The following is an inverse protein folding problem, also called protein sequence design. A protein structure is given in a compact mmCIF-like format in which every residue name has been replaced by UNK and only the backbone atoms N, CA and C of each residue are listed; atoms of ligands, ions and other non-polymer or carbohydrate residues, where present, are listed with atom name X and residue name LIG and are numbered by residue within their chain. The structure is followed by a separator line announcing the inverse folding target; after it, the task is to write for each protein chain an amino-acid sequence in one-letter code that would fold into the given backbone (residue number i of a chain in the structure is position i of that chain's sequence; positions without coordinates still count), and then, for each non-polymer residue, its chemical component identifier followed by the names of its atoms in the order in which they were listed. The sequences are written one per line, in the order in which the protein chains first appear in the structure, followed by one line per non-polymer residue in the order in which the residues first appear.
data_IF_329160782075
#
_entry.id   IF_329160782075
#
_cell.length_a   1.000
_cell.length_b   1.000
_cell.length_c   1.000
_cell.angle_alpha   90.00
_cell.angle_beta   90.00
_cell.angle_gamma   90.00
#
_symmetry.space_group_name_H-M   'P 1'
#
loop_
_entity.id
_entity.type
_entity.pdbx_description
1 polymer ?
#
# COMPACT_ATOMS: atom_id res chain seq x y z
N UNK A 1 -9.08 6.19 -7.60
CA UNK A 1 -9.82 6.51 -6.41
C UNK A 1 -8.88 7.39 -5.42
N UNK A 2 -9.57 8.84 -4.79
CA UNK A 2 -9.12 9.71 -3.48
C UNK A 2 -9.23 9.21 -3.01
N UNK A 3 -8.21 8.46 -1.82
CA UNK A 3 -8.46 7.46 -0.37
C UNK A 3 -9.19 9.02 0.33
N UNK A 4 -10.08 8.86 1.37
CA UNK A 4 -10.44 9.76 2.06
C UNK A 4 -10.49 9.00 3.34
N UNK A 5 -9.72 8.98 3.90
CA UNK A 5 -9.45 9.09 5.26
C UNK A 5 -10.94 9.01 6.21
N UNK A 6 -11.22 8.18 6.83
CA UNK A 6 -12.83 8.16 7.36
C UNK A 6 -12.27 8.09 9.14
N UNK A 7 -12.56 9.41 9.83
CA UNK A 7 -12.73 9.75 11.29
C UNK A 7 -14.20 8.95 11.53
N UNK A 8 -14.05 7.47 11.95
CA UNK A 8 -15.40 6.67 12.59
C UNK A 8 -15.49 7.03 14.05
N UNK A 9 -15.57 8.18 14.98
CA UNK A 9 -16.16 7.91 16.01
C UNK A 9 -17.34 7.80 16.18
N UNK A 10 -18.47 7.16 15.49
CA UNK A 10 -20.04 6.48 15.76
C UNK A 10 -20.29 5.28 15.23
N UNK A 11 -21.19 4.70 16.51
CA UNK A 11 -21.57 2.86 16.18
C UNK A 11 -22.47 2.87 15.39
N UNK A 12 -22.77 1.98 14.44
CA UNK A 12 -23.92 1.40 13.59
C UNK A 12 -24.21 0.26 13.81
N UNK A 13 -25.81 0.07 13.74
CA UNK A 13 -26.19 -1.39 14.25
C UNK A 13 -25.80 -2.39 13.73
N UNK A 14 -26.07 -3.67 14.57
CA UNK A 14 -26.14 -5.11 13.99
C UNK A 14 -27.32 -5.55 13.60
N UNK A 15 -27.57 -6.30 12.40
CA UNK A 15 -28.55 -6.82 11.48
C UNK A 15 -28.57 -8.41 11.44
N UNK A 16 -29.04 -8.94 12.14
CA UNK A 16 -29.04 -10.40 12.38
C UNK A 16 -30.02 -10.89 10.95
N UNK A 17 -29.99 -11.73 10.39
CA UNK A 17 -30.54 -12.89 9.56
C UNK A 17 -30.39 -14.06 10.15
N UNK A 18 -31.37 -14.62 9.91
CA UNK A 18 -31.66 -16.04 11.24
C UNK A 18 -31.44 -17.21 9.94
N UNK A 19 -31.38 -18.55 9.74
CA UNK A 19 -31.08 -19.62 9.47
C UNK A 19 -32.21 -20.15 8.59
N UNK A 20 -32.07 -20.41 7.97
CA UNK A 20 -33.56 -21.92 7.21
C UNK A 20 -32.38 -23.07 6.94
N UNK A 21 -32.90 -24.29 8.12
CA UNK A 21 -32.25 -25.49 7.61
C UNK A 21 -33.48 -26.35 6.79
N UNK A 22 -32.75 -27.04 5.81
CA UNK A 22 -33.56 -28.31 5.22
C UNK A 22 -33.15 -29.52 5.70
N UNK A 23 -34.06 -30.16 6.11
CA UNK A 23 -33.56 -31.63 5.78
C UNK A 23 -34.12 -32.49 5.16
N UNK A 24 -33.15 -33.24 4.61
CA UNK A 24 -33.66 -34.38 3.83
C UNK A 24 -32.23 -35.43 3.51
N UNK A 25 -32.37 -36.85 4.51
CA UNK A 25 -31.42 -37.93 4.47
C UNK A 25 -32.33 -39.31 4.17
N UNK A 26 -31.87 -39.50 3.45
CA UNK A 26 -32.33 -40.85 3.10
C UNK A 26 -31.43 -41.72 1.65
N UNK A 27 -30.90 -42.10 2.06
CA UNK A 27 -29.78 -42.96 0.40
C UNK A 27 -29.45 -44.59 2.33
N UNK A 28 -29.39 -45.82 1.51
CA UNK A 28 -29.63 -46.37 0.12
C UNK A 28 -28.22 -46.93 -0.03
N UNK A 29 -27.67 -48.21 0.41
CA UNK A 29 -26.56 -48.82 0.71
C UNK A 29 -26.20 -49.52 -0.67
N UNK A 30 -25.09 -49.63 -0.53
CA UNK A 30 -24.67 -50.98 -2.11
C UNK A 30 -23.76 -50.15 -3.27
N UNK A 31 -22.42 -50.01 -2.94
CA UNK A 31 -21.40 -50.93 -3.72
C UNK A 31 -21.25 -50.00 -4.98
N UNK A 32 -20.33 -49.52 -5.53
CA UNK A 32 -19.36 -49.78 -6.80
C UNK A 32 -18.00 -49.04 -6.54
N UNK A 33 -16.93 -50.26 -7.27
CA UNK A 33 -15.15 -49.47 -7.41
C UNK A 33 -15.28 -48.92 -8.48
N UNK A 34 -14.79 -47.46 -8.01
CA UNK A 34 -14.29 -46.73 -9.18
C UNK A 34 -12.73 -46.00 -9.11
N UNK A 35 -11.89 -46.30 -9.47
CA UNK A 35 -10.99 -46.36 -9.07
C UNK A 35 -10.71 -44.12 -9.77
N UNK A 36 -10.30 -43.59 -8.19
CA UNK A 36 -9.83 -42.20 -8.34
C UNK A 36 -8.35 -42.17 -8.01
N UNK A 37 -7.50 -41.98 -9.25
CA UNK A 37 -6.23 -41.72 -8.93
C UNK A 37 -6.31 -39.69 -8.44
N UNK A 38 -6.20 -39.72 -7.21
CA UNK A 38 -6.31 -38.73 -6.39
C UNK A 38 -4.66 -38.02 -6.71
N UNK A 39 -4.69 -37.68 -8.25
CA UNK A 39 -3.46 -36.52 -8.64
C UNK A 39 -3.82 -35.45 -7.67
N UNK A 40 -3.61 -35.17 -6.66
CA UNK A 40 -3.14 -34.27 -5.55
C UNK A 40 -1.90 -33.01 -6.27
N UNK A 41 -2.94 -32.45 -7.30
CA UNK A 41 -2.25 -31.33 -7.92
C UNK A 41 -2.34 -30.28 -7.02
N UNK A 42 -1.44 -30.17 -5.54
CA UNK A 42 -1.28 -29.35 -5.12
C UNK A 42 -0.73 -27.96 -5.86
N UNK A 43 -1.94 -27.05 -6.49
CA UNK A 43 -1.33 -25.89 -6.78
C UNK A 43 -1.00 -24.98 -6.17
N UNK A 44 0.35 -25.32 -6.02
CA UNK A 44 0.80 -23.91 -4.94
C UNK A 44 0.60 -23.02 -5.65
N UNK A 45 -0.21 -22.27 -5.60
CA UNK A 45 -0.58 -21.06 -5.69
C UNK A 45 0.75 -20.06 -5.59
N UNK A 46 1.78 -20.01 -6.17
CA UNK A 46 3.31 -19.11 -5.88
C UNK A 46 2.66 -17.76 -4.97
N UNK A 47 3.04 -17.54 -3.81
CA UNK A 47 2.71 -15.81 -3.50
C UNK A 47 3.26 -15.43 -4.74
N UNK A 48 2.37 -14.45 -5.19
CA UNK A 48 2.52 -13.39 -6.51
C UNK A 48 3.67 -12.78 -5.15
N UNK A 49 5.20 -12.71 -6.00
CA UNK A 49 6.18 -12.05 -5.44
C UNK A 49 6.12 -9.69 -6.05
N UNK A 50 6.77 -9.15 -4.71
CA UNK A 50 6.51 -7.97 -5.59
C UNK A 50 7.80 -7.62 -6.68
N UNK A 51 7.13 -7.37 -8.03
CA UNK A 51 7.29 -6.67 -9.18
C UNK A 51 7.41 -5.33 -9.18
N UNK A 52 8.77 -5.13 -10.05
CA UNK A 52 8.98 -3.65 -10.58
C UNK A 52 7.52 -3.46 -11.39
N UNK A 53 7.01 -1.92 -11.23
CA UNK A 53 6.37 -1.65 -12.14
C UNK A 53 6.41 0.41 -12.54
N UNK A 54 5.22 0.40 -13.45
CA UNK A 54 5.15 1.95 -13.67
C UNK A 54 3.87 2.23 -13.58
N UNK A 55 3.37 3.27 -13.38
CA UNK A 55 1.85 3.50 -13.07
C UNK A 55 1.34 4.69 -13.04
N UNK A 56 0.72 5.37 -14.04
CA UNK A 56 -0.11 7.13 -14.37
C UNK A 56 -1.14 7.05 -14.42
N UNK A 57 -1.47 7.81 -13.27
CA UNK A 57 -2.78 8.71 -12.96
C UNK A 57 -2.91 9.90 -13.13
N UNK A 58 -4.41 10.11 -13.82
CA UNK A 58 -4.39 11.45 -14.21
C UNK A 58 -5.48 12.19 -13.16
N UNK A 59 -5.54 13.30 -12.88
CA UNK A 59 -5.94 14.27 -11.78
C UNK A 59 -6.85 15.06 -12.63
N UNK A 60 -8.16 14.67 -12.18
CA UNK A 60 -9.13 15.22 -13.45
C UNK A 60 -10.14 16.29 -11.68
N UNK A 61 -9.96 17.54 -12.67
CA UNK A 61 -11.11 18.62 -11.61
C UNK A 61 -12.29 19.69 -12.50
N UNK A 62 -13.43 19.49 -11.91
CA UNK A 62 -14.35 19.98 -12.93
C UNK A 62 -13.99 19.31 -14.22
N UNK A 63 -13.83 18.18 -14.45
CA UNK A 63 -14.37 17.26 -15.56
C UNK A 63 -12.88 17.54 -16.67
N UNK A 64 -11.72 18.31 -16.41
CA UNK A 64 -9.96 18.98 -16.48
C UNK A 64 -9.34 17.97 -16.02
N UNK A 65 -8.49 17.61 -16.72
CA UNK A 65 -7.31 16.79 -16.84
C UNK A 65 -6.05 18.45 -15.95
N UNK A 66 -6.24 18.39 -14.64
CA UNK A 66 -5.13 18.83 -13.92
C UNK A 66 -3.87 18.64 -13.44
N UNK A 67 -3.48 17.38 -13.43
CA UNK A 67 -2.25 16.90 -13.01
C UNK A 67 -1.63 15.38 -13.58
N UNK A 68 -1.02 15.08 -13.70
CA UNK A 68 -0.25 13.84 -14.14
C UNK A 68 0.47 13.22 -12.83
N UNK A 69 0.36 12.19 -12.60
CA UNK A 69 1.25 11.50 -11.53
C UNK A 69 2.02 10.28 -11.86
N UNK A 70 3.38 10.15 -12.10
CA UNK A 70 3.73 9.03 -12.37
C UNK A 70 4.31 8.34 -10.89
N UNK A 71 3.78 6.97 -10.68
CA UNK A 71 4.39 6.21 -9.84
C UNK A 71 5.67 5.14 -10.39
N UNK A 72 6.74 5.18 -9.90
CA UNK A 72 7.83 3.80 -10.40
C UNK A 72 8.20 3.70 -9.14
N UNK A 73 8.43 1.80 -9.63
CA UNK A 73 8.62 0.82 -7.93
C UNK A 73 10.16 0.02 -8.82
N UNK A 74 11.51 0.53 -8.73
CA UNK A 74 12.32 -0.52 -9.27
C UNK A 74 13.09 -1.12 -8.79
N UNK A 75 13.84 -2.57 -8.69
CA UNK A 75 14.79 -3.41 -7.95
C UNK A 75 16.57 -3.01 -8.54
N UNK A 76 17.16 -2.66 -7.59
CA UNK A 76 18.76 -2.44 -7.77
C UNK A 76 19.48 -3.18 -6.52
N UNK A 77 19.47 -4.68 -7.29
CA UNK A 77 19.95 -5.89 -6.16
C UNK A 77 18.49 -6.03 -4.73
N UNK A 78 19.33 -6.18 -3.59
CA UNK A 78 18.52 -5.80 -2.68
C UNK A 78 17.51 -4.80 -2.13
N UNK A 79 17.50 -4.00 -2.92
CA UNK A 79 16.79 -2.88 -2.29
C UNK A 79 16.05 -2.21 -3.52
N UNK A 80 14.91 -1.48 -3.10
CA UNK A 80 13.44 -1.23 -3.99
C UNK A 80 13.98 0.42 -3.99
N UNK A 81 13.45 1.22 -4.79
CA UNK A 81 13.36 2.72 -5.06
C UNK A 81 12.04 2.95 -5.87
N UNK A 82 11.18 3.51 -4.88
CA UNK A 82 9.08 3.59 -5.21
C UNK A 82 9.59 5.23 -4.99
N UNK A 83 9.25 5.83 -6.37
CA UNK A 83 8.94 7.27 -6.69
C UNK A 83 7.45 7.79 -6.70
N UNK A 84 7.34 8.98 -7.20
CA UNK A 84 6.16 9.73 -7.05
C UNK A 84 6.59 10.98 -8.01
N UNK A 85 6.17 11.15 -8.82
CA UNK A 85 6.45 12.47 -9.49
C UNK A 85 4.85 12.85 -10.22
N UNK A 86 4.52 13.94 -10.13
CA UNK A 86 3.53 14.73 -10.07
C UNK A 86 3.86 16.02 -11.06
N UNK A 87 2.89 15.88 -12.42
CA UNK A 87 3.13 17.16 -13.27
C UNK A 87 2.30 17.73 -13.47
N UNK A 88 1.42 19.30 -13.78
CA UNK A 88 0.47 19.79 -13.95
C UNK A 88 0.40 19.89 -15.36
N UNK A 89 -0.80 19.65 -15.82
CA UNK A 89 -1.48 19.80 -17.10
C UNK A 89 -2.52 20.73 -17.11
N UNK A 90 -2.91 21.12 -18.47
CA UNK A 90 -3.62 22.28 -18.66
C UNK A 90 -3.78 23.20 -18.06
N UNK A 91 -5.20 23.92 -16.86
CA UNK A 91 -5.05 24.84 -16.00
C UNK A 91 -4.27 24.69 -14.95
N UNK A 92 -3.99 23.43 -14.64
CA UNK A 92 -3.13 23.22 -12.95
C UNK A 92 -1.68 23.36 -12.93
N UNK A 93 -1.09 23.88 -14.67
CA UNK A 93 0.22 24.47 -14.88
C UNK A 93 0.17 26.29 -14.08
N UNK A 94 -1.07 26.82 -13.85
CA UNK A 94 -0.98 27.63 -12.88
C UNK A 94 -0.49 27.40 -11.24
N UNK A 95 -0.57 26.46 -11.17
CA UNK A 95 0.19 26.08 -9.69
C UNK A 95 1.93 26.14 -9.97
N UNK A 96 2.10 26.18 -9.07
CA UNK A 96 4.17 26.05 -8.76
C UNK A 96 4.65 24.63 -8.04
N UNK A 97 3.51 23.84 -7.56
CA UNK A 97 3.85 22.62 -7.03
C UNK A 97 3.82 21.55 -8.04
N UNK A 98 5.20 21.12 -7.83
CA UNK A 98 5.66 19.97 -8.55
C UNK A 98 5.88 18.50 -7.53
N UNK A 99 4.97 17.55 -7.22
CA UNK A 99 5.45 17.25 -5.94
C UNK A 99 6.14 15.83 -6.14
N UNK A 100 7.12 15.64 -5.56
CA UNK A 100 8.00 14.36 -5.97
C UNK A 100 8.23 13.76 -4.79
N UNK A 101 7.68 12.15 -4.65
CA UNK A 101 9.00 11.50 -3.26
C UNK A 101 9.65 10.41 -3.93
N UNK A 102 10.64 9.89 -2.68
CA UNK A 102 11.41 8.79 -3.07
C UNK A 102 11.78 8.28 -2.03
N UNK A 103 11.10 7.15 -2.02
CA UNK A 103 11.77 6.29 -0.83
C UNK A 103 12.40 4.98 -1.17
N UNK A 104 13.60 4.36 -0.47
CA UNK A 104 14.44 3.73 -1.02
C UNK A 104 14.22 2.80 0.23
N UNK A 105 13.78 1.30 -0.13
CA UNK A 105 13.64 0.01 1.14
C UNK A 105 14.11 -1.11 0.62
N UNK A 106 13.78 -2.05 1.77
CA UNK A 106 14.46 -3.47 1.70
C UNK A 106 12.67 -3.91 1.91
N UNK A 107 12.38 -5.23 0.99
CA UNK A 107 11.30 -6.16 1.51
C UNK A 107 12.06 -7.58 2.06
N UNK A 108 11.72 -7.59 3.53
CA UNK A 108 12.06 -8.84 3.58
C UNK A 108 11.43 -9.54 4.46
N UNK A 109 11.54 -11.30 4.56
CA UNK A 109 10.61 -11.93 5.02
C UNK A 109 9.58 -11.63 5.64
N UNK A 110 9.97 -10.62 6.56
CA UNK A 110 9.01 -10.07 7.98
C UNK A 110 8.05 -8.96 7.03
N UNK A 111 8.83 -7.62 6.90
CA UNK A 111 8.00 -6.74 6.92
C UNK A 111 9.04 -5.58 5.75
N UNK A 112 8.27 -4.26 5.06
CA UNK A 112 9.17 -3.59 4.46
C UNK A 112 9.59 -2.62 5.41
N UNK A 113 11.17 -2.10 5.18
CA UNK A 113 12.09 -1.47 5.77
C UNK A 113 12.45 -0.25 5.30
N UNK A 114 11.84 0.58 5.19
CA UNK A 114 12.57 1.76 4.57
C UNK A 114 14.00 2.14 4.82
N UNK A 115 14.75 2.93 4.05
CA UNK A 115 16.35 3.07 4.11
C UNK A 115 16.51 4.87 4.24
N UNK A 116 15.84 5.37 3.30
CA UNK A 116 15.81 6.50 3.17
C UNK A 116 14.61 7.02 2.89
N UNK A 117 13.52 8.41 3.02
CA UNK A 117 13.17 9.07 2.62
C UNK A 117 12.93 10.76 2.22
N UNK A 118 12.52 10.65 0.75
CA UNK A 118 12.63 12.47 0.20
C UNK A 118 11.55 12.65 -0.12
N UNK A 119 10.97 13.99 0.29
CA UNK A 119 9.85 13.93 -0.48
C UNK A 119 10.32 15.99 -0.64
N UNK A 120 9.71 16.80 -2.03
CA UNK A 120 9.98 18.02 -2.46
C UNK A 120 8.29 17.95 -2.77
N UNK A 121 7.94 19.61 -2.77
CA UNK A 121 6.68 19.93 -3.02
C UNK A 121 6.68 20.64 -5.04
N UNK A 122 8.11 21.25 -5.19
CA UNK A 122 8.63 21.26 -5.99
C UNK A 122 8.35 23.00 -6.28
N UNK A 123 8.54 23.67 -5.25
CA UNK A 123 8.09 25.12 -4.53
C UNK A 123 9.36 25.60 -4.72
N UNK A 124 10.94 24.93 -4.24
CA UNK A 124 11.88 25.04 -3.54
C UNK A 124 11.64 25.59 -1.93
N UNK A 125 10.89 25.98 -1.55
CA UNK A 125 10.00 25.76 -0.11
C UNK A 125 10.38 24.81 0.37
N UNK A 126 11.01 24.81 1.79
CA UNK A 126 11.43 23.82 2.86
C UNK A 126 10.38 23.29 3.65
N UNK A 127 9.29 24.28 3.40
CA UNK A 127 7.66 23.65 4.55
C UNK A 127 7.34 22.66 4.14
N UNK A 128 7.54 21.87 3.00
CA UNK A 128 6.86 20.60 3.04
C UNK A 128 8.33 19.51 2.33
N UNK A 129 9.46 20.12 2.33
CA UNK A 129 10.91 18.84 2.28
C UNK A 129 10.64 18.18 3.47
N UNK A 130 11.02 16.70 3.41
CA UNK A 130 11.50 15.46 4.10
C UNK A 130 13.05 15.11 3.35
N UNK A 131 13.58 14.99 4.40
CA UNK A 131 14.90 13.96 4.00
C UNK A 131 14.86 13.15 5.43
N UNK A 132 14.84 11.99 5.52
CA UNK A 132 15.53 11.35 6.73
C UNK A 132 15.92 10.11 5.89
N UNK A 133 16.91 9.08 7.84
CA UNK A 133 17.02 7.92 6.73
C UNK A 133 17.11 7.27 7.87
N UNK A 134 16.78 5.90 8.06
CA UNK A 134 16.16 4.87 8.87
C UNK A 134 17.25 3.98 9.04
N UNK A 135 17.86 3.80 9.84
CA UNK A 135 18.95 3.36 10.49
C UNK A 135 18.43 2.09 11.47
N UNK A 136 18.04 0.79 10.55
CA UNK A 136 17.26 -0.44 11.32
C UNK A 136 18.50 -0.76 12.56
N UNK A 137 19.76 -1.03 12.48
CA UNK A 137 20.91 -1.60 13.02
C UNK A 137 20.83 -0.75 14.36
N UNK A 138 20.53 0.33 14.47
CA UNK A 138 21.12 1.11 15.43
C UNK A 138 19.59 1.59 15.71
N UNK A 139 18.34 1.03 15.55
CA UNK A 139 16.65 1.19 15.57
C UNK A 139 16.97 2.99 15.96
N UNK A 140 16.96 3.50 14.69
CA UNK A 140 16.93 5.23 14.58
C UNK A 140 16.22 5.92 13.39
N UNK A 141 15.32 7.04 13.34
CA UNK A 141 15.41 7.62 12.41
C UNK A 141 15.88 9.13 12.33
N UNK A 142 16.49 9.57 11.47
CA UNK A 142 16.64 10.73 11.89
C UNK A 142 16.94 12.00 10.15
N UNK A 143 16.74 13.02 10.67
CA UNK A 143 16.81 14.09 9.57
C UNK A 143 16.02 14.91 9.76
N UNK A 144 16.13 15.66 8.70
CA UNK A 144 14.24 17.10 8.75
C UNK A 144 12.90 16.75 8.05
N UNK A 145 12.10 16.79 8.54
CA UNK A 145 10.58 16.81 8.20
C UNK A 145 10.12 18.30 8.26
N UNK A 146 9.71 18.30 7.45
CA UNK A 146 9.38 20.58 7.47
C UNK A 146 10.17 21.09 7.91
N UNK A 147 11.12 21.39 8.15
CA UNK A 147 12.00 22.38 8.96
C UNK A 147 12.16 21.68 10.03
N UNK A 148 11.41 20.62 10.98
CA UNK A 148 11.80 20.23 12.32
C UNK A 148 12.99 18.88 12.35
N UNK A 149 13.79 18.98 13.08
CA UNK A 149 14.69 17.86 13.03
C UNK A 149 13.92 16.72 13.49
N UNK A 150 13.66 15.78 12.73
CA UNK A 150 14.15 14.57 12.92
C UNK A 150 15.29 13.49 14.13
N UNK A 151 14.73 13.26 15.01
CA UNK A 151 15.86 12.15 15.42
C UNK A 151 14.68 10.70 17.13
N UNK A 152 14.59 10.06 15.97
CA UNK A 152 13.55 9.16 16.82
C UNK A 152 13.41 7.86 16.98
N UNK A 153 13.16 7.13 18.22
CA UNK A 153 13.70 5.55 18.56
C UNK A 153 12.49 4.98 16.92
N UNK A 154 13.33 4.32 16.28
CA UNK A 154 12.59 3.37 15.23
C UNK A 154 12.27 1.83 15.44
N UNK A 155 10.75 2.08 16.00
CA UNK A 155 9.93 0.65 15.90
C UNK A 155 9.98 -0.44 14.54
N UNK A 156 9.64 -1.80 14.67
CA UNK A 156 9.72 -2.17 13.41
C UNK A 156 8.31 -2.19 13.13
N UNK A 157 8.57 -1.88 11.42
CA UNK A 157 7.50 -1.98 10.98
C UNK A 157 6.98 0.02 10.71
N UNK A 158 7.86 0.71 11.23
CA UNK A 158 7.64 2.06 10.94
C UNK A 158 7.76 2.51 9.33
N UNK A 159 7.05 2.97 8.30
CA UNK A 159 6.84 3.56 7.30
C UNK A 159 6.92 5.29 6.91
N UNK A 160 7.32 5.38 5.63
CA UNK A 160 7.04 6.77 5.36
C UNK A 160 6.34 7.06 4.59
N UNK A 161 5.53 8.11 3.93
CA UNK A 161 4.36 8.23 2.96
C UNK A 161 4.45 7.12 2.31
N UNK A 162 5.53 7.27 1.21
CA UNK A 162 5.98 6.27 -0.50
C UNK A 162 6.23 4.51 0.51
N UNK A 163 6.74 4.41 1.28
CA UNK A 163 7.42 3.01 1.85
C UNK A 163 6.00 2.35 2.64
N UNK A 164 4.90 3.06 2.92
CA UNK A 164 3.57 2.14 3.57
C UNK A 164 2.95 1.83 1.99
N UNK A 165 2.86 2.64 1.04
CA UNK A 165 1.71 2.31 -0.52
C UNK A 165 2.59 0.73 -0.49
N UNK A 166 4.43 0.28 -0.58
CA UNK A 166 4.71 -0.77 -0.94
C UNK A 166 4.77 -1.63 -0.18
N UNK A 167 4.58 -1.50 1.47
CA UNK A 167 4.45 -2.33 2.86
C UNK A 167 2.79 -2.66 2.43
N UNK A 168 1.80 -2.34 2.11
CA UNK A 168 0.55 -2.59 2.07
C UNK A 168 0.84 -3.88 0.45
N UNK A 169 1.13 -3.13 -0.45
CA UNK A 169 1.49 -3.94 -2.20
C UNK A 169 1.72 -5.63 -1.13
N UNK A 170 2.83 -5.59 -0.54
CA UNK A 170 3.44 -6.76 0.12
C UNK A 170 2.61 -7.34 1.20
N UNK A 171 1.74 -7.22 1.78
CA UNK A 171 1.03 -7.65 2.66
C UNK A 171 -0.22 -8.20 1.85
N UNK A 172 -0.95 -7.75 1.30
CA UNK A 172 -1.44 -8.29 -0.40
C UNK A 172 -1.01 -9.56 -0.75
N UNK A 173 0.06 -9.06 -1.31
CA UNK A 173 1.03 -10.52 -1.75
C UNK A 173 0.91 -11.56 -1.35
N UNK A 174 1.47 -11.44 0.33
CA UNK A 174 1.31 -12.11 1.17
C UNK A 174 -0.11 -12.84 1.84
N UNK A 175 -1.21 -12.09 1.20
CA UNK A 175 -2.52 -12.85 1.40
C UNK A 175 -2.66 -12.31 2.53
N UNK A 176 -2.48 -10.60 3.30
CA UNK A 176 -2.76 -10.46 4.79
C UNK A 176 -3.66 -9.14 4.15
N UNK A 177 -4.10 -8.86 4.77
CA UNK A 177 -4.83 -7.76 5.35
C UNK A 177 -4.65 -6.72 5.99
N UNK A 178 -3.26 -5.43 6.19
CA UNK A 178 -3.40 -5.21 7.33
C UNK A 178 -3.89 -4.24 7.73
N UNK A 179 -4.41 -4.07 9.05
CA UNK A 179 -5.77 -2.71 9.75
C UNK A 179 -5.09 -1.59 10.03
N UNK A 180 -3.60 -1.32 10.01
CA UNK A 180 -2.78 -0.14 10.84
C UNK A 180 -1.45 -0.10 9.83
N UNK A 181 -0.74 0.83 9.95
CA UNK A 181 0.58 1.36 10.07
C UNK A 181 0.97 1.84 10.59
N UNK A 182 2.34 2.38 11.32
CA UNK A 182 2.79 3.19 11.31
C UNK A 182 3.52 4.05 10.82
N UNK A 183 3.40 5.16 10.49
CA UNK A 183 3.66 6.12 9.85
C UNK A 183 5.33 7.39 10.55
N UNK A 184 6.10 7.53 10.00
CA UNK A 184 6.58 8.65 10.41
C UNK A 184 6.05 10.42 10.05
N UNK A 185 5.37 11.38 11.07
CA UNK A 185 5.00 11.92 10.81
C UNK A 185 5.23 13.10 11.41
N UNK A 186 6.34 14.19 10.62
CA UNK A 186 7.17 15.47 11.53
C UNK A 186 8.45 14.84 12.53
N UNK A 187 8.39 14.92 13.76
CA UNK A 187 9.04 14.56 14.94
C UNK A 187 8.01 13.52 15.78
N UNK A 188 6.99 13.03 15.26
CA UNK A 188 6.71 11.67 15.91
C UNK A 188 5.91 10.63 15.02
N UNK A 189 5.72 9.41 15.93
CA UNK A 189 5.41 8.60 14.70
C UNK A 189 3.71 8.19 14.83
N UNK A 190 2.60 8.59 13.43
CA UNK A 190 1.50 7.84 14.29
C UNK A 190 1.33 6.76 13.01
N UNK A 191 -0.32 6.20 14.17
CA UNK A 191 -1.21 5.00 13.33
C UNK A 191 -2.06 5.38 12.19
N UNK A 192 -1.99 4.92 11.46
CA UNK A 192 -2.98 4.93 10.07
C UNK A 192 -3.75 3.41 10.30
N UNK A 193 -4.83 3.49 9.96
CA UNK A 193 -5.94 2.38 10.14
C UNK A 193 -6.34 2.34 8.70
N UNK A 194 -6.35 1.02 8.70
CA UNK A 194 -7.19 0.55 7.00
C UNK A 194 -7.55 -0.50 7.27
N UNK A 195 -8.77 0.12 6.27
CA UNK A 195 -10.31 -0.47 6.44
C UNK A 195 -10.11 -1.45 4.91
N UNK A 196 -10.70 -2.41 4.86
CA UNK A 196 -11.13 -3.48 3.55
C UNK A 196 -12.40 -3.14 3.14
N UNK A 197 -12.44 -2.28 2.27
CA UNK A 197 -13.61 -1.66 1.63
C UNK A 197 -14.61 -2.61 0.68
N UNK A 198 -13.93 -3.86 -0.12
CA UNK A 198 -14.05 -4.80 -0.97
C UNK A 198 -13.44 -5.23 -1.68
N UNK A 199 -14.28 -6.04 -3.04
CA UNK A 199 -12.92 -6.83 -3.45
C UNK A 199 -13.78 -6.31 -5.24
N UNK A 200 -13.31 -5.60 -5.50
CA UNK A 200 -13.55 -5.58 -7.16
C UNK A 200 -12.18 -6.17 -8.25
N UNK A 201 -12.72 -6.17 -9.22
CA UNK A 201 -11.69 -7.01 -10.27
C UNK A 201 -11.47 -5.65 -11.15
N UNK A 202 -10.29 -5.49 -11.75
CA UNK A 202 -10.01 -4.24 -13.08
C UNK A 202 -9.81 -4.49 -13.52
N UNK A 203 -10.69 -4.47 -15.14
CA UNK A 203 -9.80 -4.43 -16.74
C UNK A 203 -8.80 -3.46 -16.52
N UNK A 204 -7.59 -3.98 -16.58
CA UNK A 204 -6.18 -3.39 -17.18
C UNK A 204 -6.09 -3.77 -18.71
N UNK A 205 -4.55 -2.76 -18.93
CA UNK A 205 -3.94 -3.45 -20.43
C UNK A 205 -3.55 -4.68 -20.30
N UNK A 206 -3.09 -5.28 -18.66
CA UNK A 206 -2.53 -6.19 -18.30
C UNK A 206 -3.30 -7.51 -17.92
N UNK A 207 -4.70 -7.34 -18.22
CA UNK A 207 -5.10 -8.25 -17.83
C UNK A 207 -7.05 -7.95 -17.07
N UNK A 208 -8.10 -8.66 -16.62
CA UNK A 208 -8.78 -8.85 -15.44
C UNK A 208 -8.08 -9.08 -14.28
#
# INVERSE_FOLDING_TARGET
MPQRAVDESRPKPCGRARRGLARCGARGARALAAALSALLMSATAGADELQPFEASYTWIWHGMTVAESRLKLERTGDTWTYSSRSEPRGLGRLLSERPKTVSVLKVTAANVEPLSYKGDDGTGSTRRKVDVEYDWEKRRVTGVYEDAPVDLPLTPGVQDEASVQVALMVELLRGRTPERFELLDKNSVREYSYVREGKETLKTPFGR
#
